data_IF_350379766008
#
_entry.id   IF_350379766008
#
_cell.length_a   1.000
_cell.length_b   1.000
_cell.length_c   1.000
_cell.angle_alpha   90.00
_cell.angle_beta   90.00
_cell.angle_gamma   90.00
#
_symmetry.space_group_name_H-M   'P 1'
#
loop_
_entity.id
_entity.type
_entity.pdbx_description
1 polymer ?
#
# COMPACT_ATOMS: atom_id res chain seq x y z
N UNK A 1 -12.97 11.40 -3.15
CA UNK A 1 -11.97 12.35 -2.20
C UNK A 1 -11.08 11.57 -1.81
N UNK A 2 -9.58 12.26 -1.09
CA UNK A 2 -8.48 11.62 -0.96
C UNK A 2 -8.22 12.08 0.96
N UNK A 3 -7.80 10.82 1.55
CA UNK A 3 -7.08 10.60 2.77
C UNK A 3 -5.44 10.48 2.81
N UNK A 4 -4.61 11.55 3.27
CA UNK A 4 -3.19 11.26 3.45
C UNK A 4 -2.24 10.93 4.86
N UNK A 5 -1.62 9.82 4.59
CA UNK A 5 -1.13 9.80 6.08
C UNK A 5 0.39 9.66 5.50
N UNK A 6 1.31 10.77 6.53
CA UNK A 6 2.96 11.24 6.12
C UNK A 6 3.15 10.73 7.46
N UNK A 7 4.41 9.57 7.43
CA UNK A 7 5.50 9.42 8.32
C UNK A 7 6.62 9.40 8.05
N UNK A 8 7.65 10.70 8.86
CA UNK A 8 8.82 10.87 8.53
C UNK A 8 9.75 10.00 9.44
N UNK A 9 11.28 10.06 9.14
CA UNK A 9 12.40 10.06 9.91
C UNK A 9 12.16 8.46 10.30
N UNK A 10 11.69 7.60 9.58
CA UNK A 10 11.59 6.04 10.13
C UNK A 10 13.14 5.20 9.95
N UNK A 11 13.47 4.89 10.69
CA UNK A 11 14.98 4.49 11.01
C UNK A 11 15.08 2.91 10.15
N UNK A 12 14.63 2.69 9.01
CA UNK A 12 14.47 1.58 8.09
C UNK A 12 15.03 1.84 6.51
N UNK A 13 15.75 1.73 5.88
CA UNK A 13 16.52 1.42 4.30
C UNK A 13 15.26 1.64 3.57
N UNK A 14 15.25 2.71 2.47
CA UNK A 14 13.72 3.16 1.35
C UNK A 14 13.95 1.48 0.97
N UNK A 15 14.74 0.85 0.49
CA UNK A 15 14.62 -0.55 -0.44
C UNK A 15 14.06 -1.51 0.24
N UNK A 16 14.02 -1.71 1.50
CA UNK A 16 14.01 -2.03 2.38
C UNK A 16 12.18 -2.22 2.29
N UNK A 17 11.81 -1.10 2.13
CA UNK A 17 10.08 -0.62 2.43
C UNK A 17 9.30 -0.84 1.02
N UNK A 18 10.40 -0.42 0.13
CA UNK A 18 10.08 -0.67 -1.43
C UNK A 18 9.24 -2.32 -1.25
N UNK A 19 10.53 -3.18 -1.28
CA UNK A 19 10.18 -4.41 -1.25
C UNK A 19 8.32 -4.70 -0.74
N UNK A 20 8.49 -4.28 0.67
CA UNK A 20 7.36 -4.42 1.40
C UNK A 20 6.00 -3.87 0.39
N UNK A 21 5.95 -2.51 0.05
CA UNK A 21 5.06 -1.66 -0.72
C UNK A 21 5.23 -2.42 -2.08
N UNK A 22 5.55 -3.21 -2.53
CA UNK A 22 5.59 -4.19 -4.05
C UNK A 22 4.29 -5.12 -3.62
N UNK A 23 4.39 -5.68 -2.56
CA UNK A 23 3.49 -6.84 -2.36
C UNK A 23 1.94 -6.31 -1.80
N UNK A 24 1.89 -5.15 -1.30
CA UNK A 24 0.31 -4.24 -1.00
C UNK A 24 -0.30 -3.46 -1.62
N UNK A 25 0.77 -3.11 -2.88
CA UNK A 25 -0.19 -1.98 -3.54
C UNK A 25 -0.98 -2.47 -4.21
N UNK A 26 -1.56 -3.88 -4.51
CA UNK A 26 -2.86 -3.99 -5.41
C UNK A 26 -3.67 -4.62 -4.31
N UNK A 27 -3.59 -4.39 -3.19
CA UNK A 27 -4.80 -4.91 -1.87
C UNK A 27 -5.33 -3.96 -1.55
N UNK A 28 -6.31 -4.48 -1.14
CA UNK A 28 -7.53 -3.24 -0.25
C UNK A 28 -6.25 -2.77 1.00
N UNK A 29 -7.17 -1.72 1.72
CA UNK A 29 -6.54 -1.22 2.82
C UNK A 29 -6.83 -1.99 3.92
N UNK A 30 -8.12 -2.82 3.72
CA UNK A 30 -8.41 -3.88 4.88
C UNK A 30 -7.63 -5.21 5.08
N UNK A 31 -7.43 -5.37 3.65
CA UNK A 31 -6.73 -6.91 3.47
C UNK A 31 -4.88 -6.89 4.13
N UNK A 32 -4.98 -5.45 3.47
CA UNK A 32 -3.13 -4.90 3.64
C UNK A 32 -2.76 -5.09 4.94
N UNK A 33 -3.79 -4.56 6.29
CA UNK A 33 -3.39 -4.41 7.64
C UNK A 33 -3.65 -6.38 8.11
N UNK A 34 -4.38 -7.17 7.48
CA UNK A 34 -4.20 -8.50 7.30
C UNK A 34 -2.86 -9.04 7.35
N UNK A 35 -2.64 -8.87 5.73
CA UNK A 35 -0.99 -9.62 5.61
C UNK A 35 0.06 -9.05 5.94
N UNK A 36 0.39 -7.85 6.47
CA UNK A 36 1.76 -6.80 6.81
C UNK A 36 1.72 -7.67 8.22
N UNK A 37 1.25 -7.83 9.31
CA UNK A 37 1.65 -8.50 10.04
C UNK A 37 2.40 -10.31 10.18
N UNK A 38 1.91 -11.30 8.97
CA UNK A 38 2.41 -11.83 8.73
C UNK A 38 4.10 -11.93 7.65
N UNK A 39 3.75 -11.13 7.08
CA UNK A 39 5.37 -10.85 6.64
C UNK A 39 6.49 -11.01 7.14
N UNK A 40 6.88 -11.98 7.03
CA UNK A 40 8.17 -11.69 7.88
C UNK A 40 9.64 -10.88 7.60
N UNK A 41 9.34 -9.84 7.72
CA UNK A 41 9.68 -8.39 6.80
C UNK A 41 9.37 -7.12 7.65
N UNK A 42 11.12 -6.94 8.75
CA UNK A 42 10.52 -5.65 9.93
C UNK A 42 10.34 -4.41 9.25
N UNK A 43 10.20 -4.70 7.76
CA UNK A 43 10.18 -3.12 7.44
C UNK A 43 8.21 -2.97 7.35
N UNK A 44 7.64 -4.46 7.59
CA UNK A 44 6.09 -4.06 7.69
C UNK A 44 5.55 -3.30 9.06
N UNK A 45 6.17 -3.62 10.21
CA UNK A 45 5.59 -2.88 11.38
C UNK A 45 5.60 -1.29 10.81
N UNK A 46 6.19 -0.11 10.51
CA UNK A 46 6.07 1.19 10.01
C UNK A 46 5.14 0.99 9.06
N UNK A 47 5.40 0.14 8.05
CA UNK A 47 4.04 0.55 6.72
C UNK A 47 2.82 0.25 7.52
N UNK A 48 2.52 -0.87 8.42
CA UNK A 48 1.46 -0.97 8.61
C UNK A 48 0.30 -0.30 9.51
N UNK A 49 1.38 0.56 10.51
CA UNK A 49 1.11 2.17 11.25
C UNK A 49 0.81 3.35 10.59
N UNK A 50 1.34 3.28 9.32
CA UNK A 50 1.29 4.08 8.58
C UNK A 50 -0.46 4.52 7.80
N UNK A 51 -0.45 3.03 7.20
CA UNK A 51 -1.70 2.13 6.60
C UNK A 51 -2.88 2.72 7.98
N UNK A 52 -2.61 2.18 8.95
CA UNK A 52 -3.69 2.76 10.09
C UNK A 52 -4.19 3.49 9.90
N UNK A 53 -3.27 4.56 10.40
CA UNK A 53 -3.13 6.07 10.37
C UNK A 53 -4.43 6.77 8.97
N UNK A 54 -3.72 6.46 8.09
CA UNK A 54 -4.40 6.80 7.10
C UNK A 54 -5.99 6.32 6.96
N UNK A 55 -6.28 5.28 7.55
CA UNK A 55 -7.55 4.55 7.49
C UNK A 55 -8.50 5.42 8.11
N UNK A 56 -7.85 5.52 9.91
CA UNK A 56 -8.07 6.95 10.58
C UNK A 56 -8.62 7.99 10.16
N UNK A 57 -7.61 8.62 9.43
CA UNK A 57 -7.90 10.14 8.58
C UNK A 57 -9.49 10.00 7.38
N UNK A 58 -9.12 8.40 7.05
CA UNK A 58 -10.26 8.73 6.17
C UNK A 58 -11.53 8.73 6.53
N UNK A 59 -11.40 7.45 7.72
CA UNK A 59 -13.00 7.76 8.53
C UNK A 59 -13.60 9.17 8.91
N UNK A 60 -12.29 10.25 9.63
CA UNK A 60 -12.57 11.03 10.03
C UNK A 60 -12.92 11.93 8.84
N UNK A 61 -12.74 11.98 7.61
CA UNK A 61 -13.19 12.59 7.05
C UNK A 61 -14.95 11.81 5.91
N UNK A 62 -15.39 11.20 6.78
CA UNK A 62 -16.43 10.45 6.16
C UNK A 62 -16.61 9.31 5.16
N UNK A 63 -15.17 8.95 4.59
CA UNK A 63 -14.99 7.74 3.75
C UNK A 63 -15.70 6.56 4.56
N UNK A 64 -16.40 5.98 3.81
CA UNK A 64 -16.02 4.45 4.17
C UNK A 64 -15.26 3.31 3.75
N UNK A 65 -14.24 3.05 4.93
CA UNK A 65 -13.57 2.04 5.09
C UNK A 65 -13.23 0.66 4.44
N UNK A 66 -14.94 0.34 3.96
CA UNK A 66 -14.84 -0.81 3.09
C UNK A 66 -14.29 -0.58 1.23
N UNK A 67 -14.87 0.72 1.07
CA UNK A 67 -14.55 1.28 0.00
C UNK A 67 -13.32 1.73 -0.54
N UNK A 68 -12.42 2.32 0.14
CA UNK A 68 -11.45 2.74 0.18
C UNK A 68 -10.02 1.73 -0.54
N UNK A 69 -9.76 2.22 -1.52
CA UNK A 69 -7.93 2.34 -2.22
C UNK A 69 -6.96 2.90 -2.04
N UNK A 70 -5.57 2.41 -2.31
CA UNK A 70 -4.27 2.35 -2.98
C UNK A 70 -4.45 3.37 -3.87
N UNK A 71 -4.40 5.08 -3.64
CA UNK A 71 -4.12 5.65 -5.18
C UNK A 71 -2.84 5.67 -5.55
N UNK A 72 -1.80 5.96 -4.20
CA UNK A 72 -0.42 6.15 -4.03
C UNK A 72 -0.09 5.51 -2.75
N UNK A 73 1.41 4.72 -2.43
CA UNK A 73 2.11 4.73 -1.85
C UNK A 73 3.66 4.69 -2.30
N UNK A 74 4.14 6.13 -1.51
CA UNK A 74 5.52 6.38 -2.14
C UNK A 74 6.50 6.58 -0.86
N UNK A 75 7.79 5.63 -1.25
CA UNK A 75 8.54 5.43 -0.23
C UNK A 75 10.15 6.79 -0.63
N UNK A 76 10.15 7.57 0.01
CA UNK A 76 11.23 8.73 -0.28
C UNK A 76 12.59 7.97 0.49
N UNK A 77 13.55 8.51 0.18
CA UNK A 77 14.76 8.56 1.20
C UNK A 77 14.85 9.99 2.02
N UNK A 78 15.40 9.50 2.98
CA UNK A 78 15.53 10.62 4.28
C UNK A 78 16.74 10.76 4.65
N UNK A 79 16.89 11.00 5.90
CA UNK A 79 18.31 12.08 5.80
C UNK A 79 19.39 10.69 6.31
N UNK A 80 20.49 11.19 5.75
CA UNK A 80 21.39 9.64 5.57
C UNK A 80 22.32 10.11 6.68
N UNK A 81 22.67 9.17 8.31
CA UNK A 81 23.74 9.74 8.90
C UNK A 81 24.92 8.74 8.82
N UNK A 82 26.03 9.71 8.36
CA UNK A 82 27.54 8.72 8.58
C UNK A 82 27.69 7.99 10.08
N UNK A 83 28.50 6.92 10.05
CA UNK A 83 28.85 6.11 10.55
C UNK A 83 30.18 5.25 10.17
N UNK A 84 31.20 5.39 11.24
CA UNK A 84 32.31 4.32 10.17
C UNK A 84 32.06 3.10 11.13
N UNK A 85 33.04 2.13 10.39
CA UNK A 85 32.90 0.45 10.54
C UNK A 85 34.94 0.66 10.71
N UNK A 86 35.25 0.21 11.89
CA UNK A 86 36.63 -0.31 12.05
C UNK A 86 36.86 -1.40 11.31
N UNK A 87 37.84 -1.51 10.71
CA UNK A 87 38.77 -2.51 9.76
C UNK A 87 40.16 -3.14 9.82
N UNK A 88 40.52 -4.19 9.47
CA UNK A 88 41.77 -4.57 9.68
C UNK A 88 42.54 -3.73 9.31
N UNK A 89 44.41 -3.47 9.92
CA UNK A 89 45.43 -2.62 9.52
C UNK A 89 44.42 -1.56 9.41
N UNK A 90 44.05 -0.83 10.58
CA UNK A 90 43.66 0.38 11.28
C UNK A 90 42.78 0.81 10.10
N UNK A 91 42.30 0.42 9.31
CA UNK A 91 41.55 1.14 8.53
C UNK A 91 40.13 1.50 8.73
N UNK A 92 39.40 2.47 8.48
CA UNK A 92 38.36 2.51 8.88
C UNK A 92 36.88 2.74 7.14
N UNK A 93 36.01 2.08 7.37
CA UNK A 93 35.12 2.41 6.66
C UNK A 93 34.05 3.39 6.61
N UNK A 94 33.11 4.11 5.74
CA UNK A 94 32.32 4.68 5.75
C UNK A 94 30.85 3.51 5.93
N UNK A 95 29.94 3.77 6.72
CA UNK A 95 28.63 3.30 7.03
C UNK A 95 27.38 4.16 7.21
N UNK A 96 26.51 4.21 6.19
CA UNK A 96 25.57 4.53 6.09
C UNK A 96 24.61 4.55 6.71
N UNK A 97 23.76 4.67 7.53
CA UNK A 97 22.71 4.80 8.26
C UNK A 97 21.89 5.51 7.56
N UNK A 98 20.24 4.86 6.61
CA UNK A 98 19.70 5.41 6.12
C UNK A 98 18.05 5.33 6.31
N UNK A 99 17.95 6.42 6.58
CA UNK A 99 16.08 6.96 7.01
C UNK A 99 15.61 6.85 5.42
N UNK A 100 14.03 6.67 6.01
CA UNK A 100 13.05 7.00 5.25
C UNK A 100 11.73 7.94 5.38
N UNK A 101 11.18 8.91 4.69
CA UNK A 101 9.87 8.88 4.53
C UNK A 101 8.57 8.15 3.95
N UNK A 102 7.35 7.82 4.48
CA UNK A 102 6.38 7.24 4.13
C UNK A 102 5.22 7.92 3.94
N UNK A 103 4.92 8.33 2.17
CA UNK A 103 3.67 8.91 2.29
C UNK A 103 2.35 7.40 1.90
N UNK A 104 1.25 6.93 2.13
CA UNK A 104 0.49 6.76 1.63
C UNK A 104 -0.92 7.50 1.62
N UNK A 105 -1.46 7.41 0.25
CA UNK A 105 -2.92 8.15 -0.10
C UNK A 105 -4.27 7.29 -0.39
N UNK A 106 -4.66 7.32 0.00
CA UNK A 106 -6.23 6.49 0.34
C UNK A 106 -7.42 7.63 -0.75
N UNK A 107 -7.89 6.85 -1.88
CA UNK A 107 -9.17 7.28 -2.67
C UNK A 107 -10.45 6.83 -1.71
N UNK A 108 -11.59 7.01 -2.05
CA UNK A 108 -12.46 6.45 -2.60
C UNK A 108 -12.42 5.89 -3.55
N UNK A 109 -13.49 4.66 -4.03
CA UNK A 109 -13.94 3.91 -5.59
C UNK A 109 -15.10 4.92 -5.43
N UNK A 110 -14.86 5.17 -6.52
CA UNK A 110 -16.69 6.09 -6.95
C UNK A 110 -17.19 4.93 -7.26
N UNK A 111 -18.26 4.97 -7.35
CA UNK A 111 -19.03 4.19 -8.28
C UNK A 111 -19.54 3.95 -9.48
N UNK A 112 -18.86 4.40 -10.47
CA UNK A 112 -19.15 4.28 -11.82
C UNK A 112 -18.15 2.94 -11.97
N UNK A 113 -17.45 2.30 -11.60
CA UNK A 113 -16.78 1.00 -11.85
C UNK A 113 -17.99 -0.02 -11.07
N UNK A 114 -18.67 0.09 -10.49
CA UNK A 114 -19.90 -0.54 -9.88
C UNK A 114 -20.52 -1.19 -10.67
N UNK A 115 -20.90 0.20 -11.41
CA UNK A 115 -22.15 0.43 -13.01
C UNK A 115 -21.20 -0.97 -13.77
N UNK A 116 -20.17 -0.46 -14.09
CA UNK A 116 -19.64 -0.91 -14.92
C UNK A 116 -19.72 -2.57 -15.32
N UNK A 117 -19.16 -2.41 -14.37
CA UNK A 117 -18.92 -4.26 -13.45
C UNK A 117 -20.72 -4.90 -13.55
N UNK A 118 -21.41 -4.36 -13.17
CA UNK A 118 -22.89 -4.65 -13.20
C UNK A 118 -23.90 -5.01 -14.13
N UNK A 119 -23.15 -3.82 -15.65
CA UNK A 119 -23.48 -4.32 -16.89
C UNK A 119 -23.43 -5.38 -17.47
N UNK A 120 -21.80 -5.18 -17.25
CA UNK A 120 -20.93 -6.62 -17.78
C UNK A 120 -21.82 -7.64 -17.55
N UNK A 121 -22.14 -7.64 -16.27
CA UNK A 121 -22.40 -9.07 -15.52
C UNK A 121 -24.06 -9.30 -16.06
N UNK A 122 -24.72 -8.82 -16.67
CA UNK A 122 -25.92 -8.78 -17.05
C UNK A 122 -25.70 -9.10 -18.98
N UNK A 123 -25.00 -8.51 -19.87
CA UNK A 123 -24.61 -8.60 -21.05
C UNK A 123 -24.04 -10.21 -21.22
N UNK A 124 -23.49 -10.46 -20.13
CA UNK A 124 -22.72 -12.05 -19.95
C UNK A 124 -24.25 -13.13 -19.84
N UNK A 125 -24.89 -12.48 -18.97
CA UNK A 125 -26.19 -13.58 -18.31
C UNK A 125 -27.28 -13.39 -20.03
N UNK A 126 -27.53 -12.46 -20.47
CA UNK A 126 -28.47 -12.59 -21.37
C UNK A 126 -27.99 -13.20 -22.97
N UNK A 127 -26.42 -12.99 -22.75
CA UNK A 127 -25.91 -14.35 -24.32
C UNK A 127 -25.99 -15.44 -23.45
N UNK A 128 -25.93 -16.08 -22.62
CA UNK A 128 -25.97 -17.58 -22.19
C UNK A 128 -27.78 -18.07 -22.09
N UNK A 129 -28.30 -17.35 -22.10
CA UNK A 129 -30.08 -17.23 -21.93
C UNK A 129 -30.04 -16.93 -24.02
N UNK A 130 -30.23 -16.63 -24.61
CA UNK A 130 -29.73 -16.74 -26.16
C UNK A 130 -28.93 -17.88 -26.56
N UNK A 131 -27.96 -18.77 -26.22
CA UNK A 131 -27.64 -19.47 -26.42
C UNK A 131 -28.29 -21.28 -25.91
N UNK A 132 -28.47 -20.91 -25.35
CA UNK A 132 -29.34 -22.51 -24.62
C UNK A 132 -30.76 -21.99 -25.22
N UNK A 133 -31.45 -20.65 -25.93
CA UNK A 133 -33.19 -21.50 -26.52
C UNK A 133 -32.80 -21.97 -28.23
N UNK A 134 -31.54 -21.97 -28.79
CA UNK A 134 -31.15 -22.69 -29.74
C UNK A 134 -30.70 -23.83 -29.98
N UNK A 135 -30.80 -24.87 -28.95
CA UNK A 135 -30.31 -26.01 -28.62
C UNK A 135 -31.54 -26.56 -28.25
N UNK A 136 -33.23 -26.86 -28.54
CA UNK A 136 -34.10 -27.61 -28.64
C UNK A 136 -34.98 -27.30 -30.07
#
# INVERSE_FOLDING_TARGET
>A
MEAISTQTHIKTSPRKLRLVVQAVKKMTPESALEVLPRLFKRAADPLQKVIRSAVANAVSKGMDPANLKFKEIQVNEGPRTKRGLPVSRGMWHSRIKRMSHVRVVLEEKSEELKKIKGKAKETDKDEKKEKGKTTK
#
